data_IF_788949333918
#
_entry.id   IF_788949333918
#
_cell.length_a   1.000
_cell.length_b   1.000
_cell.length_c   1.000
_cell.angle_alpha   90.00
_cell.angle_beta   90.00
_cell.angle_gamma   90.00
#
_symmetry.space_group_name_H-M   'P 1'
#
loop_
_entity.id
_entity.type
_entity.pdbx_description
1 polymer ?
#
# COMPACT_ATOMS: atom_id res chain seq x y z
N UNK A 1 -8.00 -6.48 35.34
CA UNK A 1 -6.61 -6.51 36.30
C UNK A 1 -5.96 -7.75 34.84
N UNK A 2 -6.05 -8.71 34.90
CA UNK A 2 -5.55 -9.62 33.44
C UNK A 2 -5.05 -8.83 32.11
N UNK A 3 -6.18 -8.12 31.73
CA UNK A 3 -6.20 -7.50 30.10
C UNK A 3 -5.39 -5.99 30.02
N UNK A 4 -4.99 -5.63 31.49
CA UNK A 4 -4.96 -4.47 31.11
C UNK A 4 -3.43 -4.28 30.36
N UNK A 5 -2.60 -5.54 31.71
CA UNK A 5 -1.28 -5.58 31.48
C UNK A 5 -0.86 -6.26 30.39
N UNK A 6 -1.71 -7.08 29.56
CA UNK A 6 -1.64 -8.24 28.09
C UNK A 6 -1.24 -7.26 27.33
N UNK A 7 -2.69 -5.93 27.21
CA UNK A 7 -2.59 -4.54 26.29
C UNK A 7 -1.30 -4.03 26.12
N UNK A 8 -0.42 -3.77 27.40
CA UNK A 8 0.59 -2.42 27.55
C UNK A 8 1.61 -3.18 27.37
N UNK A 9 2.11 -4.49 27.68
CA UNK A 9 2.82 -5.87 27.40
C UNK A 9 3.09 -5.82 25.05
N UNK A 10 2.42 -5.95 24.98
CA UNK A 10 1.75 -5.72 23.81
C UNK A 10 2.62 -4.94 22.73
N UNK A 11 1.87 -3.29 23.24
CA UNK A 11 2.05 -2.08 22.72
C UNK A 11 3.81 -1.91 23.21
N UNK A 12 4.77 -2.22 23.80
CA UNK A 12 5.53 -2.12 24.41
C UNK A 12 6.38 -3.15 23.13
N UNK A 13 6.11 -4.07 23.35
CA UNK A 13 6.68 -4.95 22.16
C UNK A 13 6.35 -4.31 20.84
N UNK A 14 5.40 -4.27 20.41
CA UNK A 14 5.16 -3.41 18.76
C UNK A 14 6.44 -2.15 18.70
N UNK A 15 6.57 -1.40 19.86
CA UNK A 15 7.54 -0.06 19.85
C UNK A 15 9.25 -0.67 19.94
N UNK A 16 9.10 -2.14 19.91
CA UNK A 16 10.46 -2.57 20.33
C UNK A 16 10.93 -3.23 18.91
N UNK A 17 10.12 -3.35 18.07
CA UNK A 17 10.34 -3.75 17.05
C UNK A 17 11.20 -2.53 16.24
N UNK A 18 12.45 -2.77 15.40
CA UNK A 18 13.37 -1.66 14.56
C UNK A 18 13.05 -1.44 13.06
N UNK A 19 12.25 -2.90 12.64
CA UNK A 19 11.34 -2.94 11.23
C UNK A 19 10.44 -2.74 11.21
N UNK A 20 10.07 -1.63 10.46
CA UNK A 20 8.47 -0.49 10.88
C UNK A 20 7.72 -1.76 9.44
N UNK A 21 8.30 -2.37 9.02
CA UNK A 21 7.47 -3.88 8.28
C UNK A 21 6.69 -4.46 8.53
N UNK A 22 7.46 -4.84 9.48
CA UNK A 22 7.03 -6.31 10.69
C UNK A 22 5.15 -5.92 11.21
N UNK A 23 5.63 -4.77 11.87
CA UNK A 23 4.24 -3.96 12.78
C UNK A 23 3.39 -4.38 11.49
N UNK A 24 3.54 -3.71 10.36
CA UNK A 24 2.07 -3.28 9.39
C UNK A 24 1.75 -4.51 8.52
N UNK A 25 2.83 -5.32 8.27
CA UNK A 25 2.32 -6.85 8.13
C UNK A 25 1.59 -7.47 9.41
N UNK A 26 1.95 -7.59 10.40
CA UNK A 26 0.89 -8.04 11.59
C UNK A 26 -0.19 -7.42 11.62
N UNK A 27 -0.54 -6.60 10.77
CA UNK A 27 -1.56 -5.22 11.07
C UNK A 27 -1.89 -5.69 10.37
N UNK A 28 -1.94 -5.89 8.85
CA UNK A 28 -2.41 -6.47 7.47
C UNK A 28 -3.15 -8.07 7.59
N UNK A 29 -2.28 -9.09 8.31
CA UNK A 29 -2.75 -10.10 8.74
C UNK A 29 -3.94 -10.47 9.65
N UNK A 30 -4.09 -9.04 10.60
CA UNK A 30 -5.05 -9.48 11.54
C UNK A 30 -6.12 -8.73 11.10
N UNK A 31 -6.11 -7.83 9.96
CA UNK A 31 -7.24 -7.02 9.57
C UNK A 31 -7.56 -7.76 8.49
N UNK A 32 -7.05 -8.43 8.15
CA UNK A 32 -7.71 -9.89 6.79
C UNK A 32 -8.52 -10.33 7.72
N UNK A 33 -8.22 -10.53 9.17
CA UNK A 33 -9.14 -11.44 9.63
C UNK A 33 -10.23 -10.85 10.58
N UNK A 34 -10.54 -9.54 10.08
CA UNK A 34 -11.69 -8.82 11.39
C UNK A 34 -12.14 -7.68 9.97
N UNK A 35 -13.25 -6.96 10.14
CA UNK A 35 -13.69 -6.19 9.56
C UNK A 35 -13.20 -4.78 9.41
N UNK A 36 -12.11 -4.32 9.74
CA UNK A 36 -11.09 -3.34 10.22
C UNK A 36 -10.35 -2.93 8.99
N UNK A 37 -11.13 -3.23 7.54
CA UNK A 37 -10.54 -2.48 6.82
C UNK A 37 -10.83 -0.80 6.89
N UNK A 38 -10.22 0.20 7.78
CA UNK A 38 -9.90 1.47 7.33
C UNK A 38 -8.93 1.69 6.15
N UNK A 39 -9.90 3.04 5.11
CA UNK A 39 -9.70 3.05 3.87
C UNK A 39 -7.81 3.61 3.95
N UNK A 40 -7.54 2.94 3.32
CA UNK A 40 -5.76 3.46 3.60
C UNK A 40 -5.64 4.99 3.12
N UNK A 41 -5.46 5.99 4.32
CA UNK A 41 -4.91 7.42 3.64
C UNK A 41 -3.54 8.10 3.06
N UNK A 42 -4.00 8.22 1.56
CA UNK A 42 -2.95 8.43 0.81
C UNK A 42 -1.99 9.77 1.28
N UNK A 43 -0.69 9.82 1.04
CA UNK A 43 -0.32 10.87 1.29
C UNK A 43 0.15 11.98 0.28
N UNK A 44 0.53 12.74 0.29
CA UNK A 44 0.17 14.48 -0.98
C UNK A 44 1.13 13.52 -2.48
N UNK A 45 1.92 12.94 -1.96
CA UNK A 45 2.69 12.45 -3.31
C UNK A 45 1.85 11.80 -3.80
N UNK A 46 1.19 10.53 -3.57
CA UNK A 46 0.41 9.62 -3.91
C UNK A 46 -0.98 10.43 -4.47
N UNK A 47 -1.61 11.21 -3.48
CA UNK A 47 -2.50 11.89 -3.93
C UNK A 47 -2.27 12.57 -5.47
N UNK A 48 -1.36 13.50 -5.41
CA UNK A 48 -0.82 13.68 -6.65
C UNK A 48 -0.85 13.15 -7.93
N UNK A 49 -0.05 12.11 -7.59
CA UNK A 49 0.30 11.25 -8.35
C UNK A 49 -1.29 10.77 -9.25
N UNK A 50 -2.12 10.28 -8.67
CA UNK A 50 -3.21 9.46 -8.80
C UNK A 50 -4.29 11.14 -9.50
N UNK A 51 -4.24 11.72 -9.17
CA UNK A 51 -4.59 13.46 -10.05
C UNK A 51 -3.94 13.26 -11.29
N UNK A 52 -2.49 13.18 -11.43
CA UNK A 52 -2.34 13.75 -13.00
C UNK A 52 -2.85 12.67 -13.91
N UNK A 53 -2.52 10.93 -12.94
CA UNK A 53 -2.70 9.55 -13.81
C UNK A 53 -4.21 9.78 -13.97
N UNK A 54 -5.23 10.53 -13.64
CA UNK A 54 -6.46 10.52 -14.07
C UNK A 54 -6.68 11.83 -14.88
N UNK A 55 -5.73 12.66 -15.21
CA UNK A 55 -5.44 13.68 -16.31
C UNK A 55 -5.13 13.07 -17.40
N UNK A 56 -4.08 12.10 -17.29
CA UNK A 56 -3.45 11.55 -18.85
C UNK A 56 -4.85 10.54 -19.24
N UNK A 57 -5.62 10.24 -18.98
CA UNK A 57 -6.51 9.19 -19.01
C UNK A 57 -7.57 9.83 -19.84
N UNK A 58 -7.95 11.10 -19.07
CA UNK A 58 -8.90 12.21 -19.80
C UNK A 58 -8.23 12.65 -21.05
N UNK A 59 -6.83 13.17 -21.11
CA UNK A 59 -5.89 13.52 -22.29
C UNK A 59 -5.94 12.62 -23.53
N UNK A 60 -5.97 10.90 -23.20
CA UNK A 60 -5.87 10.57 -23.94
C UNK A 60 -4.34 9.80 -24.08
N UNK A 61 -3.78 10.22 -22.64
CA UNK A 61 -2.27 9.58 -22.46
C UNK A 61 -2.28 8.49 -22.24
N UNK A 62 -3.13 7.42 -22.28
CA UNK A 62 -2.90 6.10 -21.68
C UNK A 62 -2.31 5.07 -22.72
N UNK A 63 -1.86 3.79 -22.72
CA UNK A 63 -1.61 3.06 -23.54
C UNK A 63 -2.50 2.14 -23.35
N UNK A 64 -3.19 1.70 -24.54
CA UNK A 64 -3.72 -0.26 -24.21
C UNK A 64 -2.84 -1.03 -23.83
N UNK A 65 -3.73 -2.20 -23.45
CA UNK A 65 -2.47 -3.31 -23.52
C UNK A 65 -1.95 -4.04 -24.04
N UNK A 66 -2.40 -3.90 -25.45
CA UNK A 66 -1.30 -4.46 -26.97
C UNK A 66 -0.11 -3.05 -26.80
N UNK A 67 -0.91 -1.96 -26.55
CA UNK A 67 0.28 -1.03 -26.94
C UNK A 67 1.75 -0.88 -26.24
N UNK A 68 0.94 -1.03 -24.41
CA UNK A 68 1.83 -1.35 -23.23
C UNK A 68 3.01 -3.04 -23.74
N UNK A 69 2.53 -4.12 -23.90
CA UNK A 69 2.84 -5.14 -24.46
C UNK A 69 4.12 -4.85 -25.49
N UNK A 70 3.44 -4.54 -26.34
CA UNK A 70 4.30 -4.21 -27.78
C UNK A 70 5.33 -3.60 -27.46
N UNK A 71 5.80 -2.58 -26.38
CA UNK A 71 6.20 -1.51 -26.01
C UNK A 71 7.39 -2.29 -24.70
N UNK A 72 7.13 -3.29 -24.16
CA UNK A 72 8.01 -4.34 -23.38
C UNK A 72 8.32 -5.05 -24.14
N UNK A 73 8.19 -5.59 -25.46
CA UNK A 73 8.49 -6.70 -26.48
C UNK A 73 9.54 -5.79 -26.59
N UNK A 74 9.39 -4.75 -27.61
CA UNK A 74 10.63 -3.89 -28.28
C UNK A 74 11.94 -3.30 -26.73
N UNK A 75 11.55 -3.40 -25.70
CA UNK A 75 12.29 -2.89 -24.28
C UNK A 75 13.46 -4.07 -24.62
N UNK A 76 13.06 -5.47 -24.32
CA UNK A 76 13.34 -6.80 -24.23
C UNK A 76 13.97 -7.55 -24.99
N UNK A 77 13.93 -6.44 -26.69
CA UNK A 77 14.88 -7.54 -27.12
C UNK A 77 15.76 -6.34 -27.80
N UNK A 78 16.72 -5.38 -27.00
CA UNK A 78 17.83 -4.73 -27.26
C UNK A 78 18.82 -5.32 -26.61
#
# INVERSE_FOLDING_TARGET
>A
MATTGLKERLIDKIRSIDNEDIPAEAYRLLGAETDIEEPYDLNREQTEAIAEARQQIKSGAYLTNHEADKEIDEWLNK
#
